data_IF_172359176481
#
_entry.id   IF_172359176481
#
_cell.length_a   1.000
_cell.length_b   1.000
_cell.length_c   1.000
_cell.angle_alpha   90.00
_cell.angle_beta   90.00
_cell.angle_gamma   90.00
#
_symmetry.space_group_name_H-M   'P 1'
#
loop_
_entity.id
_entity.type
_entity.pdbx_description
1 polymer ?
#
# COMPACT_ATOMS: atom_id res chain seq x y z
N UNK A 1 7.85 -16.88 9.17
CA UNK A 1 8.41 -15.83 9.91
C UNK A 1 9.10 -14.64 9.20
N UNK A 2 10.57 -14.78 9.40
CA UNK A 2 11.22 -14.01 8.16
C UNK A 2 11.33 -14.36 7.14
N UNK A 3 11.39 -15.69 6.68
CA UNK A 3 10.46 -15.62 4.95
C UNK A 3 9.75 -15.19 4.38
N UNK A 4 8.75 -14.40 5.01
CA UNK A 4 7.75 -13.52 4.63
C UNK A 4 8.37 -12.33 4.37
N UNK A 5 9.49 -11.76 4.80
CA UNK A 5 9.69 -10.54 4.32
C UNK A 5 10.75 -10.40 3.58
N UNK A 6 11.28 -11.96 3.14
CA UNK A 6 12.42 -12.09 2.04
C UNK A 6 11.26 -12.48 0.90
N UNK A 7 10.10 -12.94 0.98
CA UNK A 7 9.30 -13.15 -0.11
C UNK A 7 8.45 -11.94 -0.58
N UNK A 8 8.11 -10.98 0.21
CA UNK A 8 7.68 -9.62 0.25
C UNK A 8 8.96 -8.53 -0.75
N UNK A 9 9.93 -9.20 -0.55
CA UNK A 9 11.11 -8.16 -0.91
C UNK A 9 11.09 -8.51 -2.65
N UNK A 10 10.85 -9.97 -3.02
CA UNK A 10 11.05 -10.63 -3.74
C UNK A 10 10.04 -10.06 -4.51
N UNK A 11 9.11 -10.02 -4.19
CA UNK A 11 7.98 -9.53 -4.65
C UNK A 11 7.42 -8.11 -4.98
N UNK A 12 8.15 -6.87 -4.19
CA UNK A 12 8.18 -5.60 -4.07
C UNK A 12 9.34 -5.44 -5.23
N UNK A 13 10.47 -6.05 -5.51
CA UNK A 13 11.62 -6.27 -6.85
C UNK A 13 10.88 -6.84 -8.30
N UNK A 14 9.69 -7.52 -7.88
CA UNK A 14 9.12 -8.09 -9.26
C UNK A 14 8.82 -7.13 -10.64
N UNK A 15 8.69 -7.63 -11.86
CA UNK A 15 8.70 -6.50 -12.87
C UNK A 15 7.27 -6.50 -12.52
N UNK A 16 6.09 -7.18 -12.96
CA UNK A 16 5.02 -6.99 -12.36
C UNK A 16 4.70 -5.89 -11.37
N UNK A 17 5.28 -5.96 -10.30
CA UNK A 17 4.58 -5.17 -9.38
C UNK A 17 5.48 -3.44 -9.99
N UNK A 18 6.38 -3.42 -9.77
CA UNK A 18 7.44 -2.06 -10.36
C UNK A 18 6.21 -1.44 -11.34
N UNK A 19 6.00 -2.44 -12.44
CA UNK A 19 4.51 -1.58 -13.62
C UNK A 19 3.54 -0.77 -13.21
N UNK A 20 3.28 -2.13 -12.11
CA UNK A 20 1.70 -1.56 -11.18
C UNK A 20 2.33 0.07 -10.35
N UNK A 21 3.25 -0.81 -9.63
CA UNK A 21 3.14 1.15 -8.93
C UNK A 21 4.00 1.75 -9.74
N UNK A 22 4.31 2.00 -11.12
CA UNK A 22 4.95 3.04 -11.85
C UNK A 22 3.57 3.46 -12.60
N UNK A 23 2.52 2.49 -12.83
CA UNK A 23 1.34 3.28 -13.31
C UNK A 23 0.36 3.60 -12.51
N UNK A 24 -0.09 3.19 -10.90
CA UNK A 24 -0.68 3.68 -10.15
C UNK A 24 0.08 5.34 -9.67
N UNK A 25 1.37 5.30 -9.30
CA UNK A 25 2.14 6.33 -8.45
C UNK A 25 3.02 7.09 -9.21
N UNK A 26 3.52 6.93 -10.40
CA UNK A 26 4.47 7.98 -11.21
C UNK A 26 5.56 7.20 -10.98
N UNK A 27 6.35 6.37 -9.64
CA UNK A 27 7.22 6.07 -8.58
C UNK A 27 8.22 5.08 -9.16
N UNK A 28 8.70 4.14 -8.93
CA UNK A 28 9.27 2.96 -8.61
C UNK A 28 9.22 2.68 -7.40
N UNK A 29 8.65 1.69 -6.47
CA UNK A 29 8.43 1.42 -4.99
C UNK A 29 9.70 1.04 -4.38
N UNK A 30 9.86 2.00 -2.83
CA UNK A 30 11.20 1.87 -2.23
C UNK A 30 11.27 0.01 -1.65
N UNK A 31 11.87 -1.00 -2.17
CA UNK A 31 11.92 -2.04 -1.85
C UNK A 31 12.97 -2.51 -0.93
N UNK A 32 13.82 -1.49 0.13
CA UNK A 32 14.63 -1.87 0.59
C UNK A 32 14.82 -1.96 2.28
N UNK A 33 13.69 -1.23 2.54
CA UNK A 33 13.10 -1.64 4.03
C UNK A 33 12.73 -3.19 4.12
N UNK A 34 12.22 -3.89 3.35
CA UNK A 34 12.06 -5.21 3.27
C UNK A 34 13.33 -6.38 3.45
N UNK A 35 14.28 -5.89 2.77
CA UNK A 35 15.37 -6.58 3.19
C UNK A 35 16.04 -6.51 4.39
N UNK A 36 15.99 -5.25 4.65
CA UNK A 36 16.57 -4.67 6.37
C UNK A 36 15.81 -5.43 7.23
N UNK A 37 14.46 -5.47 6.68
CA UNK A 37 12.98 -6.13 7.89
C UNK A 37 13.89 -7.48 7.95
N UNK A 38 13.95 -8.16 6.67
CA UNK A 38 14.30 -9.88 6.59
C UNK A 38 15.92 -10.18 7.48
N UNK A 39 16.90 -8.55 7.59
CA UNK A 39 18.10 -9.01 8.53
C UNK A 39 17.69 -8.66 9.82
N UNK A 40 17.12 -7.98 9.92
CA UNK A 40 16.93 -7.44 11.52
C UNK A 40 15.82 -8.79 12.19
N UNK A 41 15.20 -9.64 11.54
CA UNK A 41 14.35 -10.23 12.05
C UNK A 41 15.23 -11.39 11.86
N UNK A 42 15.80 -12.21 11.05
CA UNK A 42 17.09 -13.13 11.59
C UNK A 42 17.97 -12.86 12.22
N UNK A 43 18.28 -11.51 12.09
CA UNK A 43 19.73 -11.54 13.70
C UNK A 43 18.66 -11.03 15.11
N UNK A 44 17.25 -11.27 15.34
CA UNK A 44 16.62 -11.15 16.34
C UNK A 44 16.38 -12.96 16.41
N UNK A 45 16.24 -13.64 15.77
CA UNK A 45 16.25 -15.37 15.81
C UNK A 45 17.51 -15.75 16.30
N UNK A 46 18.40 -15.41 15.63
CA UNK A 46 19.90 -16.16 15.76
C UNK A 46 20.87 -15.58 17.10
N UNK A 47 20.76 -14.76 17.32
CA UNK A 47 21.47 -14.05 18.51
C UNK A 47 20.29 -13.06 19.77
N UNK A 48 18.68 -12.41 19.18
CA UNK A 48 18.18 -12.46 20.66
C UNK A 48 18.38 -10.91 20.61
N UNK A 49 18.90 -10.79 19.33
CA UNK A 49 19.48 -8.58 19.20
C UNK A 49 18.13 -7.64 19.55
N UNK A 50 18.30 -7.26 20.39
CA UNK A 50 16.80 -6.07 20.74
C UNK A 50 16.89 -5.30 20.03
N UNK A 51 18.02 -4.92 19.58
CA UNK A 51 18.03 -3.07 18.74
C UNK A 51 16.96 -4.10 17.68
N UNK A 52 17.63 -4.97 17.13
CA UNK A 52 17.19 -5.50 15.63
C UNK A 52 15.66 -5.75 16.01
N UNK A 53 15.37 -6.45 16.85
CA UNK A 53 13.82 -6.57 17.49
C UNK A 53 13.25 -5.07 17.67
N UNK A 54 13.57 -4.29 18.11
CA UNK A 54 13.12 -3.01 18.19
C UNK A 54 13.12 -2.17 17.07
N UNK A 55 13.81 -2.07 15.87
CA UNK A 55 13.75 -1.49 14.52
C UNK A 55 12.68 -2.04 13.71
N UNK A 56 12.80 -3.85 13.68
CA UNK A 56 11.76 -4.61 13.00
C UNK A 56 10.83 -3.62 13.54
N UNK A 57 10.20 -3.71 14.71
CA UNK A 57 8.91 -2.89 15.19
C UNK A 57 8.35 -1.90 14.73
N UNK A 58 9.47 -0.66 15.15
CA UNK A 58 9.29 0.29 14.31
C UNK A 58 8.70 0.26 12.64
N UNK A 59 9.48 -0.62 11.98
CA UNK A 59 9.31 -0.65 10.57
C UNK A 59 7.75 -1.37 10.43
N UNK A 60 7.29 -2.02 11.44
CA UNK A 60 6.06 -2.71 10.90
C UNK A 60 4.72 -1.65 11.15
N UNK A 61 5.03 -0.60 12.36
CA UNK A 61 4.46 0.16 12.94
C UNK A 61 3.96 1.44 12.08
N UNK A 62 5.16 1.90 11.35
CA UNK A 62 5.60 2.63 10.31
C UNK A 62 4.22 2.25 8.94
N UNK A 63 4.75 0.97 8.53
CA UNK A 63 4.29 0.45 7.56
C UNK A 63 2.35 0.25 7.73
N UNK A 64 1.60 -0.07 9.24
CA UNK A 64 0.11 0.15 9.41
C UNK A 64 0.07 1.31 9.58
N UNK A 65 0.60 2.04 9.84
CA UNK A 65 0.05 3.43 9.77
C UNK A 65 -0.10 3.99 8.81
N UNK A 66 0.83 3.83 7.84
CA UNK A 66 0.74 4.06 6.31
C UNK A 66 -1.08 3.49 5.56
N UNK A 67 -0.90 2.33 5.68
CA UNK A 67 -1.97 1.62 5.06
C UNK A 67 -3.70 2.44 5.81
N UNK A 68 -3.09 3.22 7.16
CA UNK A 68 -4.41 3.92 7.52
C UNK A 68 -4.32 4.98 6.91
N UNK A 69 -3.56 5.88 6.43
CA UNK A 69 -3.35 6.91 5.42
C UNK A 69 -4.45 7.15 4.25
N UNK A 70 -5.36 6.29 3.73
CA UNK A 70 -6.23 6.55 2.92
C UNK A 70 -7.84 7.52 3.22
N UNK A 71 -8.09 8.53 2.93
CA UNK A 71 -9.15 9.14 3.38
C UNK A 71 -9.69 8.64 2.23
N UNK A 72 -11.19 8.20 2.84
CA UNK A 72 -11.78 7.78 1.85
C UNK A 72 -12.76 8.79 1.44
N UNK A 73 -12.62 9.44 -0.33
CA UNK A 73 -13.01 9.92 -1.10
C UNK A 73 -14.20 10.18 -1.31
N UNK A 74 -15.14 8.80 -0.97
CA UNK A 74 -16.40 8.47 -0.93
C UNK A 74 -17.16 8.08 0.43
N UNK A 75 -18.62 8.59 0.99
CA UNK A 75 -19.11 8.88 1.70
C UNK A 75 -20.15 7.28 1.44
N UNK A 76 -20.58 6.44 2.62
CA UNK A 76 -21.28 5.45 2.57
C UNK A 76 -22.28 5.61 2.60
N UNK A 77 -23.33 5.39 1.22
CA UNK A 77 -24.68 6.04 0.94
C UNK A 77 -25.75 5.16 1.61
N UNK A 78 -26.75 5.75 2.51
CA UNK A 78 -27.50 5.37 3.09
C UNK A 78 -28.80 4.73 2.26
N UNK A 79 -29.26 5.37 1.40
CA UNK A 79 -30.25 5.77 0.61
C UNK A 79 -29.45 5.99 -1.14
N UNK A 80 -30.04 5.44 -1.61
CA UNK A 80 -30.09 5.94 -3.77
C UNK A 80 -30.17 7.56 -3.67
N UNK A 81 -29.65 8.54 -4.55
CA UNK A 81 -30.01 9.87 -5.22
C UNK A 81 -31.94 9.64 -5.40
N UNK A 82 -32.74 10.17 -4.76
CA UNK A 82 -33.87 10.53 -5.31
C UNK A 82 -34.58 10.69 -6.64
N UNK A 83 -33.04 11.07 -7.28
CA UNK A 83 -33.65 11.11 -8.95
C UNK A 83 -33.01 10.00 -9.63
N UNK A 84 -32.17 9.26 -9.36
CA UNK A 84 -31.21 7.85 -10.13
C UNK A 84 -32.03 7.50 -11.13
N UNK A 85 -33.64 8.07 -11.03
CA UNK A 85 -34.30 7.30 -11.83
C UNK A 85 -34.65 7.57 -12.83
N UNK A 86 -34.26 9.14 -13.07
CA UNK A 86 -34.34 10.02 -13.79
C UNK A 86 -33.59 10.24 -15.09
N UNK A 87 -34.07 9.93 -16.81
CA UNK A 87 -33.74 9.72 -17.75
C UNK A 87 -32.24 11.00 -17.74
N UNK A 88 -30.85 10.55 -18.24
CA UNK A 88 -29.93 11.73 -18.41
C UNK A 88 -30.68 12.55 -19.28
N UNK A 89 -30.72 13.91 -18.80
CA UNK A 89 -30.79 15.11 -19.76
C UNK A 89 -29.84 14.78 -21.06
N UNK A 90 -29.66 14.29 -22.24
CA UNK A 90 -28.62 14.49 -23.46
C UNK A 90 -28.92 15.96 -24.25
N UNK A 91 -28.78 17.01 -23.31
CA UNK A 91 -28.57 18.08 -23.94
C UNK A 91 -28.03 19.19 -23.33
N UNK A 92 -26.50 19.32 -24.02
CA UNK A 92 -26.14 20.40 -24.44
C UNK A 92 -25.05 20.53 -25.14
N UNK A 93 -24.61 20.17 -26.30
CA UNK A 93 -23.56 20.61 -26.91
C UNK A 93 -23.46 22.25 -27.46
N UNK A 94 -22.83 22.86 -26.60
CA UNK A 94 -22.62 24.08 -26.36
C UNK A 94 -21.10 24.43 -26.30
N UNK A 95 -20.53 23.96 -26.86
CA UNK A 95 -18.93 24.74 -27.45
C UNK A 95 -18.86 24.72 -29.14
N UNK A 96 -19.52 26.38 -29.17
CA UNK A 96 -19.25 26.88 -30.28
C UNK A 96 -17.92 28.21 -30.21
#
# INVERSE_FOLDING_TARGET
>A
MCEDYLNEFRHCKSFSNRFHHYYAYGTFPACHQWKEDYHNCRQWETHSNTEAKEALQKSERTRVAEQKNFKPVWELRREPPRDWHMPLNQENPRDS
#
